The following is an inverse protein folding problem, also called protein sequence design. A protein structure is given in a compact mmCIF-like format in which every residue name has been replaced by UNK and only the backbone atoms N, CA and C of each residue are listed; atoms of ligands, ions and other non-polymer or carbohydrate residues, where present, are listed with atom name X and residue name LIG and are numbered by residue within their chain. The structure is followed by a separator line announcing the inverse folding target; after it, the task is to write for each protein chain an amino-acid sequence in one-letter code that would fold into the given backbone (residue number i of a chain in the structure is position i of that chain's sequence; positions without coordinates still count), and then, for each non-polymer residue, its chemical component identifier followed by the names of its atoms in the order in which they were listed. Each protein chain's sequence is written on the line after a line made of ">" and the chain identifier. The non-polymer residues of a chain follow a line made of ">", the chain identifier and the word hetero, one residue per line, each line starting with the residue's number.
data_IF_464290818756
#
_entry.id   IF_464290818756
#
_cell.length_a   1.000
_cell.length_b   1.000
_cell.length_c   1.000
_cell.angle_alpha   90.00
_cell.angle_beta   90.00
_cell.angle_gamma   90.00
#
_symmetry.space_group_name_H-M   'P 1'
#
loop_
_entity.id
_entity.type
_entity.pdbx_description
1 polymer ?
#
# COMPACT_ATOMS: atom_id res chain seq x y z
N UNK A 1 23.60 16.67 14.22
CA UNK A 1 22.51 17.63 14.96
C UNK A 1 22.99 18.57 15.95
N UNK A 2 23.38 17.45 17.26
CA UNK A 2 23.61 18.67 18.18
C UNK A 2 25.06 18.95 18.81
N UNK A 3 25.71 18.70 17.79
CA UNK A 3 27.31 19.36 17.22
C UNK A 3 26.73 20.95 16.44
N UNK A 4 26.14 20.70 15.41
CA UNK A 4 25.42 22.60 14.67
C UNK A 4 24.57 23.09 15.51
N UNK A 5 24.07 22.88 17.24
CA UNK A 5 23.17 23.63 17.77
C UNK A 5 21.62 23.17 17.34
N UNK A 6 21.70 22.75 16.52
CA UNK A 6 19.95 22.26 16.09
C UNK A 6 19.08 21.59 16.84
N UNK A 7 17.93 22.34 16.97
CA UNK A 7 16.47 21.73 18.03
C UNK A 7 15.95 21.06 17.39
N UNK A 8 15.48 19.98 18.23
CA UNK A 8 14.41 19.21 17.45
C UNK A 8 13.38 19.92 16.46
N UNK A 9 12.83 20.64 17.15
CA UNK A 9 11.88 21.43 15.80
C UNK A 9 12.31 21.58 14.68
N UNK A 10 13.59 21.73 14.56
CA UNK A 10 14.50 21.86 13.56
C UNK A 10 13.92 20.97 12.27
N UNK A 11 13.68 19.53 12.75
CA UNK A 11 13.23 17.74 12.13
C UNK A 11 11.84 17.94 11.75
N UNK A 12 11.08 19.21 12.26
CA UNK A 12 9.34 19.52 11.37
C UNK A 12 9.29 20.27 10.06
N UNK A 13 8.80 19.55 9.51
CA UNK A 13 8.17 20.52 7.96
C UNK A 13 7.21 21.52 8.73
N UNK A 14 6.61 21.39 9.79
CA UNK A 14 5.74 22.00 10.09
C UNK A 14 5.85 24.05 10.59
N UNK A 15 7.32 24.06 10.67
CA UNK A 15 7.79 25.01 12.09
C UNK A 15 8.83 25.70 10.56
N UNK A 16 9.03 26.66 10.66
CA UNK A 16 9.99 27.55 10.85
C UNK A 16 11.64 26.83 11.46
N UNK A 17 12.65 27.38 10.73
CA UNK A 17 14.03 26.99 10.66
C UNK A 17 14.66 25.54 10.25
N UNK A 18 14.26 24.57 10.19
CA UNK A 18 14.37 23.64 8.93
C UNK A 18 13.74 23.05 8.07
N UNK A 19 12.75 22.84 7.82
CA UNK A 19 11.71 23.73 6.50
C UNK A 19 11.78 23.98 5.31
N UNK A 20 11.25 23.37 3.98
CA UNK A 20 11.98 24.33 3.06
C UNK A 20 10.32 25.76 3.17
N UNK A 21 11.62 26.59 2.75
CA UNK A 21 10.74 27.99 2.90
C UNK A 21 10.23 28.38 1.59
N UNK A 22 10.55 27.81 0.67
CA UNK A 22 9.72 28.23 -0.55
C UNK A 22 8.10 27.38 -0.84
N UNK A 23 8.19 26.03 -0.21
CA UNK A 23 6.81 25.32 0.11
C UNK A 23 6.26 25.13 1.17
N UNK A 24 6.91 26.12 2.27
CA UNK A 24 6.75 26.39 3.88
C UNK A 24 6.23 25.04 4.56
N UNK A 25 7.35 23.65 3.80
CA UNK A 25 7.18 22.40 4.65
C UNK A 25 6.06 21.74 3.58
N UNK A 26 5.54 21.96 2.53
CA UNK A 26 4.42 21.10 1.79
C UNK A 26 5.18 20.61 0.94
N UNK A 27 6.02 20.67 0.14
CA UNK A 27 7.05 19.92 -0.85
C UNK A 27 6.06 20.07 -1.93
N UNK A 28 5.07 20.85 -2.03
CA UNK A 28 4.46 20.87 -3.24
C UNK A 28 3.81 22.97 -3.17
N UNK A 29 3.64 23.38 -4.13
CA UNK A 29 3.53 25.08 -4.74
C UNK A 29 1.96 25.31 -5.24
N UNK A 30 1.21 25.69 -4.12
CA UNK A 30 -0.39 25.79 -5.20
C UNK A 30 -0.07 27.06 -6.06
N UNK A 31 -0.75 26.82 -7.47
CA UNK A 31 -0.48 27.80 -8.01
C UNK A 31 -2.33 28.29 -8.34
N UNK A 32 -2.76 29.47 -8.05
CA UNK A 32 -4.24 29.90 -8.03
C UNK A 32 -3.95 30.59 -9.50
N UNK A 33 -5.16 29.93 -9.98
CA UNK A 33 -5.90 29.97 -11.47
C UNK A 33 -7.15 30.92 -11.37
N UNK A 34 -7.37 32.27 -11.61
CA UNK A 34 -9.01 32.52 -11.95
C UNK A 34 -9.55 32.22 -12.02
N UNK A 35 -9.34 30.80 -12.86
CA UNK A 35 -10.85 30.65 -13.68
C UNK A 35 -10.55 28.59 -13.64
N UNK A 36 -10.11 28.03 -13.16
CA UNK A 36 -9.56 26.61 -13.04
C UNK A 36 -8.93 26.47 -11.60
N UNK A 37 -9.83 24.84 -11.15
CA UNK A 37 -8.86 24.54 -9.92
C UNK A 37 -7.71 24.70 -10.02
N UNK A 38 -7.22 25.18 -8.81
CA UNK A 38 -5.46 25.13 -8.37
C UNK A 38 -4.60 24.05 -8.32
N UNK A 39 -3.58 24.27 -9.03
CA UNK A 39 -2.76 23.46 -9.46
C UNK A 39 -1.28 23.11 -8.55
N UNK A 40 -1.12 22.03 -8.01
CA UNK A 40 -0.39 21.85 -7.22
C UNK A 40 1.00 21.65 -7.73
N UNK A 41 2.03 22.02 -7.85
CA UNK A 41 3.42 21.41 -8.69
C UNK A 41 4.14 21.29 -7.30
N UNK A 42 5.23 20.15 -7.79
CA UNK A 42 6.52 19.56 -6.94
C UNK A 42 7.29 20.75 -6.76
N UNK A 43 7.60 20.85 -5.34
CA UNK A 43 8.11 22.16 -4.88
C UNK A 43 10.03 22.00 -6.08
N UNK A 44 10.23 22.95 -6.73
CA UNK A 44 11.47 22.72 -7.26
C UNK A 44 12.62 22.63 -6.41
N UNK A 45 12.42 23.77 -5.26
CA UNK A 45 13.73 23.83 -4.48
C UNK A 45 14.13 22.49 -3.57
N UNK A 46 12.97 22.15 -2.78
CA UNK A 46 13.34 20.57 -2.35
C UNK A 46 13.32 19.38 -3.07
N UNK A 47 12.47 19.56 -4.13
CA UNK A 47 12.19 18.35 -5.13
C UNK A 47 11.07 17.21 -4.50
N UNK A 48 10.17 18.14 -3.61
CA UNK A 48 9.33 17.20 -2.87
C UNK A 48 9.46 16.36 -1.33
N UNK A 49 10.88 17.02 -1.03
CA UNK A 49 11.56 16.72 0.36
C UNK A 49 11.08 17.23 1.76
N UNK A 50 10.07 18.70 1.63
CA UNK A 50 10.02 19.28 2.42
C UNK A 50 10.97 20.22 3.23
N UNK A 51 12.33 19.76 2.98
CA UNK A 51 13.27 20.44 4.24
C UNK A 51 14.08 21.70 3.28
N UNK A 52 14.70 21.97 3.90
CA UNK A 52 16.41 22.84 3.71
C UNK A 52 16.84 21.97 3.66
N UNK A 53 18.59 22.38 2.72
CA UNK A 53 19.78 21.54 2.27
C UNK A 53 20.67 20.78 3.62
N UNK A 54 20.65 22.04 4.59
CA UNK A 54 21.02 22.11 5.65
C UNK A 54 20.81 21.07 6.79
N UNK A 55 19.37 20.33 6.71
CA UNK A 55 18.63 19.69 7.71
C UNK A 55 18.75 18.30 6.84
N UNK A 56 18.48 18.27 5.32
CA UNK A 56 18.68 17.25 4.88
C UNK A 56 19.99 16.62 4.48
N UNK A 57 21.24 17.40 4.76
CA UNK A 57 22.41 16.87 5.44
C UNK A 57 22.94 16.13 6.67
N UNK A 58 21.75 16.43 7.54
CA UNK A 58 21.59 15.32 8.68
C UNK A 58 21.39 14.39 8.62
N UNK A 59 22.72 12.93 8.46
CA UNK A 59 21.67 11.70 8.40
C UNK A 59 21.69 11.24 9.64
N UNK A 60 20.87 10.27 9.92
CA UNK A 60 21.16 9.34 10.80
C UNK A 60 21.00 7.94 10.13
N UNK A 61 22.42 6.54 11.02
CA UNK A 61 22.55 5.44 10.11
C UNK A 61 22.92 5.68 8.42
N UNK A 62 23.32 7.32 7.89
CA UNK A 62 23.40 7.17 6.15
C UNK A 62 22.36 7.79 5.77
N UNK A 63 20.88 7.57 6.14
CA UNK A 63 19.56 8.24 6.09
C UNK A 63 19.32 10.15 6.21
N UNK A 64 19.02 10.52 5.47
CA UNK A 64 18.21 12.24 6.22
C UNK A 64 16.74 11.79 6.54
N UNK A 65 16.40 13.36 7.15
CA UNK A 65 14.89 13.09 7.66
C UNK A 65 13.78 12.82 6.48
N UNK A 66 14.37 13.14 5.29
CA UNK A 66 13.32 13.11 4.34
C UNK A 66 13.48 11.89 3.73
N UNK A 67 14.46 10.69 3.72
CA UNK A 67 14.70 9.27 3.51
C UNK A 67 14.04 8.90 4.44
N UNK A 68 14.19 9.14 5.71
CA UNK A 68 13.72 8.54 6.86
C UNK A 68 11.82 8.57 7.00
N UNK A 69 11.17 10.08 6.29
CA UNK A 69 10.19 10.21 6.17
C UNK A 69 9.44 9.54 4.71
N UNK A 70 9.96 9.20 4.02
CA UNK A 70 9.72 8.44 2.59
C UNK A 70 9.79 6.99 2.89
N UNK A 71 11.20 6.16 3.81
CA UNK A 71 10.79 5.26 4.62
C UNK A 71 9.65 5.13 5.06
N UNK A 72 8.40 4.25 4.36
CA UNK A 72 7.49 4.02 4.18
C UNK A 72 6.88 3.67 6.07
N UNK A 73 5.99 4.49 7.01
CA UNK A 73 4.94 4.10 7.88
C UNK A 73 4.58 2.81 7.52
N UNK A 74 4.48 1.99 6.60
CA UNK A 74 3.87 0.95 6.18
C UNK A 74 5.40 -0.48 6.47
N UNK A 75 5.53 -0.56 7.43
CA UNK A 75 6.77 -1.47 7.01
C UNK A 75 6.23 -2.35 8.39
N UNK A 76 7.47 -3.48 9.03
CA UNK A 76 7.21 -4.17 10.01
C UNK A 76 8.47 -3.92 10.77
N UNK A 77 8.57 -3.91 11.99
CA UNK A 77 9.93 -4.28 13.06
C UNK A 77 9.79 -5.03 13.80
N UNK A 78 10.36 -6.38 14.00
CA UNK A 78 10.69 -7.00 14.80
C UNK A 78 11.62 -7.59 15.37
N UNK A 79 11.71 -8.62 16.59
CA UNK A 79 12.77 -9.29 17.09
C UNK A 79 12.58 -10.53 16.43
N UNK A 80 13.30 -11.55 15.98
CA UNK A 80 13.60 -12.60 15.75
C UNK A 80 14.03 -13.88 16.99
N UNK A 81 13.68 -14.47 17.27
CA UNK A 81 14.28 -15.40 18.30
C UNK A 81 14.36 -16.70 17.69
N UNK A 82 15.52 -17.21 18.18
CA UNK A 82 15.99 -18.58 18.12
C UNK A 82 16.00 -19.65 19.13
N UNK A 83 15.06 -20.05 19.41
CA UNK A 83 15.52 -21.14 20.33
C UNK A 83 15.28 -20.16 22.17
N UNK A 84 14.26 -19.27 22.50
CA UNK A 84 14.44 -18.45 23.08
C UNK A 84 16.04 -17.27 23.19
N UNK A 85 16.40 -17.39 22.26
CA UNK A 85 17.76 -16.22 22.14
C UNK A 85 17.52 -15.38 21.02
N UNK A 86 17.61 -14.17 20.86
CA UNK A 86 17.45 -12.93 19.79
C UNK A 86 19.02 -13.35 19.00
N UNK A 87 18.37 -13.46 17.64
CA UNK A 87 18.93 -13.52 16.58
C UNK A 87 19.64 -12.48 15.35
N UNK A 88 18.54 -11.90 15.42
CA UNK A 88 18.05 -10.95 14.43
C UNK A 88 16.94 -9.97 14.67
N UNK A 89 17.50 -8.22 14.65
CA UNK A 89 16.03 -7.52 14.71
C UNK A 89 15.83 -6.72 13.08
N UNK A 90 14.75 -7.11 12.94
CA UNK A 90 14.33 -7.13 11.03
C UNK A 90 13.45 -5.80 11.23
N UNK A 91 14.17 -5.20 10.34
CA UNK A 91 13.26 -3.74 9.76
C UNK A 91 12.61 -4.29 8.21
N UNK A 92 11.20 -3.92 7.77
CA UNK A 92 10.93 -4.30 6.35
C UNK A 92 9.99 -3.51 6.00
N UNK A 93 9.68 -3.18 4.87
CA UNK A 93 9.03 -2.55 4.52
C UNK A 93 7.99 -3.29 3.96
N UNK A 94 7.58 -4.77 4.11
CA UNK A 94 6.49 -5.23 3.95
C UNK A 94 5.82 -5.02 5.19
N UNK A 95 4.14 -4.28 4.94
CA UNK A 95 2.75 -4.46 6.04
C UNK A 95 2.60 -6.04 6.33
N UNK A 96 2.52 -5.49 7.80
CA UNK A 96 1.08 -6.42 8.32
C UNK A 96 1.87 -7.83 8.89
N UNK A 97 0.99 -8.18 9.75
CA UNK A 97 1.65 -9.74 10.46
C UNK A 97 1.89 -11.10 9.32
N UNK A 98 0.69 -10.70 8.39
CA UNK A 98 0.97 -12.35 7.33
C UNK A 98 3.03 -12.44 6.91
N UNK A 99 2.98 -10.94 6.20
CA UNK A 99 4.33 -10.56 5.76
C UNK A 99 5.34 -10.96 6.89
N UNK A 100 5.86 -10.81 8.11
CA UNK A 100 6.35 -11.18 9.53
C UNK A 100 6.27 -12.96 9.16
N UNK A 101 5.40 -13.21 9.51
CA UNK A 101 5.19 -14.89 9.18
C UNK A 101 5.75 -15.27 7.83
N UNK A 102 5.56 -14.84 6.53
CA UNK A 102 6.06 -14.85 5.89
C UNK A 102 7.43 -15.21 5.63
N UNK A 103 8.45 -13.51 6.30
CA UNK A 103 9.93 -13.56 6.28
C UNK A 103 10.37 -15.18 7.82
N UNK A 104 9.34 -15.00 8.36
CA UNK A 104 9.72 -16.30 10.07
C UNK A 104 9.81 -17.23 8.86
N UNK A 105 8.68 -17.57 8.25
CA UNK A 105 9.01 -19.57 7.29
C UNK A 105 9.71 -19.68 6.46
N UNK A 106 10.27 -18.19 5.38
CA UNK A 106 11.73 -18.27 4.56
C UNK A 106 13.02 -18.47 6.06
N UNK A 107 13.32 -18.09 7.28
CA UNK A 107 14.35 -18.48 8.04
C UNK A 107 14.28 -19.95 8.73
N UNK A 108 12.77 -20.15 8.70
CA UNK A 108 12.82 -21.46 9.08
C UNK A 108 12.97 -22.52 8.21
N UNK A 109 12.82 -21.97 7.05
CA UNK A 109 13.19 -23.41 5.70
C UNK A 109 15.15 -23.60 5.81
N UNK A 110 15.66 -22.34 7.00
CA UNK A 110 17.63 -22.23 7.05
C UNK A 110 17.83 -22.70 8.16
N UNK A 111 17.51 -23.48 8.85
CA UNK A 111 17.67 -23.75 10.39
C UNK A 111 19.22 -23.76 11.16
N UNK A 112 20.14 -24.50 9.77
CA UNK A 112 21.41 -24.26 10.19
C UNK A 112 21.95 -22.93 10.22
N UNK A 113 21.01 -22.00 9.32
CA UNK A 113 22.10 -20.42 8.87
C UNK A 113 21.11 -19.89 9.75
N UNK A 114 20.44 -20.13 10.45
CA UNK A 114 19.66 -19.56 11.84
C UNK A 114 20.33 -19.89 13.31
N UNK A 115 20.63 -21.10 12.95
CA UNK A 115 21.70 -21.90 14.83
C UNK A 115 22.96 -21.13 14.56
N UNK A 116 23.91 -21.30 13.20
CA UNK A 116 24.89 -20.15 13.00
C UNK A 116 24.94 -18.52 13.80
N UNK A 117 23.83 -18.10 13.11
CA UNK A 117 23.66 -16.89 13.29
C UNK A 117 23.55 -16.98 14.95
N UNK A 118 22.79 -17.70 15.90
CA UNK A 118 22.46 -17.59 16.99
C UNK A 118 23.56 -17.82 17.67
N UNK A 119 24.55 -18.83 17.37
CA UNK A 119 26.01 -19.20 17.98
C UNK A 119 26.75 -17.60 17.92
N UNK A 120 26.58 -16.59 17.20
CA UNK A 120 27.50 -15.48 16.88
C UNK A 120 28.24 -15.68 15.74
N UNK A 121 28.10 -16.92 14.96
CA UNK A 121 28.77 -17.01 13.66
C UNK A 121 28.14 -15.93 12.85
N UNK A 122 29.19 -15.26 12.17
CA UNK A 122 28.84 -14.27 11.27
C UNK A 122 28.18 -15.12 9.92
N UNK A 123 27.04 -14.56 9.68
CA UNK A 123 26.14 -14.88 8.39
C UNK A 123 25.55 -13.79 7.41
N UNK A 124 25.28 -14.14 6.71
CA UNK A 124 24.22 -13.60 5.68
C UNK A 124 23.04 -12.74 6.14
N UNK A 125 22.74 -13.94 7.70
CA UNK A 125 21.51 -12.72 7.83
C UNK A 125 21.33 -11.78 8.98
N UNK A 126 21.29 -10.87 7.84
CA UNK A 126 21.77 -9.05 7.88
C UNK A 126 20.30 -8.29 7.76
N UNK A 127 19.85 -7.46 9.17
CA UNK A 127 18.56 -6.15 9.05
C UNK A 127 18.74 -5.56 7.30
N UNK A 128 19.60 -5.35 6.40
CA UNK A 128 19.61 -4.23 5.29
C UNK A 128 18.77 -5.80 4.56
N UNK A 129 19.06 -6.98 4.36
CA UNK A 129 18.52 -8.27 3.77
C UNK A 129 17.01 -7.87 3.81
N UNK A 130 16.47 -7.36 4.45
CA UNK A 130 14.95 -7.28 4.99
C UNK A 130 14.17 -6.00 4.71
N UNK A 131 14.80 -4.87 4.54
CA UNK A 131 14.84 -3.37 4.40
C UNK A 131 14.15 -2.94 3.49
N UNK A 132 14.34 -3.39 2.11
CA UNK A 132 13.56 -2.74 0.84
C UNK A 132 13.18 -3.83 0.42
N UNK A 133 12.58 -5.04 0.92
CA UNK A 133 11.83 -5.95 0.06
C UNK A 133 11.00 -5.19 -0.73
N UNK A 134 10.47 -5.87 -1.90
CA UNK A 134 8.96 -5.28 -2.70
C UNK A 134 8.79 -6.86 -3.64
N UNK A 135 7.28 -7.07 -3.34
CA UNK A 135 7.35 -7.90 -3.64
C UNK A 135 5.76 -7.57 -4.48
N UNK A 136 6.11 -7.42 -6.31
CA UNK A 136 4.92 -6.96 -7.01
C UNK A 136 3.64 -7.31 -6.94
N UNK A 137 2.67 -6.60 -6.62
CA UNK A 137 1.43 -7.15 -6.56
C UNK A 137 1.31 -7.46 -5.19
N UNK A 138 1.83 -7.57 -3.66
CA UNK A 138 1.59 -7.98 -2.92
C UNK A 138 1.52 -6.73 -1.57
N UNK A 139 0.76 -6.16 -1.27
CA UNK A 139 0.41 -5.14 -0.46
C UNK A 139 0.89 -3.65 -1.28
N UNK A 140 1.59 -3.59 -2.33
CA UNK A 140 2.20 -2.85 -3.17
C UNK A 140 1.47 -1.45 -3.24
N UNK A 141 2.23 -0.62 -2.23
CA UNK A 141 1.86 0.91 -1.92
C UNK A 141 2.23 1.54 -3.82
N UNK A 142 1.20 2.15 -3.98
CA UNK A 142 1.05 3.48 -5.07
C UNK A 142 0.94 5.08 -4.11
N UNK A 143 2.23 5.50 -5.15
CA UNK A 143 2.31 7.09 -4.23
C UNK A 143 1.11 7.88 -4.68
N UNK A 144 0.39 8.39 -4.00
CA UNK A 144 -0.60 9.01 -4.29
C UNK A 144 -0.32 10.65 -3.75
N UNK A 145 -0.38 11.96 -4.39
CA UNK A 145 -0.21 13.14 -4.15
C UNK A 145 -1.17 13.70 -3.14
N UNK A 146 -2.18 13.22 -3.12
CA UNK A 146 -3.74 14.11 -1.93
C UNK A 146 -3.58 13.20 -0.73
N UNK A 147 -2.13 12.78 -0.72
CA UNK A 147 -2.03 12.26 0.64
C UNK A 147 -3.18 10.52 1.08
N UNK A 148 -3.62 9.86 0.07
CA UNK A 148 -4.40 8.61 0.39
C UNK A 148 -2.87 7.94 0.03
N UNK A 149 -3.89 6.62 0.99
CA UNK A 149 -2.80 4.93 1.07
C UNK A 149 -3.51 4.80 0.26
N UNK A 150 -2.89 3.90 -0.82
CA UNK A 150 -3.23 3.38 -2.20
C UNK A 150 -2.40 2.19 -2.07
N UNK A 151 -2.96 0.60 -2.56
CA UNK A 151 -2.29 -0.23 -2.42
C UNK A 151 -2.84 -1.50 -3.46
N UNK A 152 -1.86 -2.36 -4.38
CA UNK A 152 -2.48 -3.21 -5.19
C UNK A 152 -2.19 -4.86 -3.76
N UNK A 153 -3.12 -5.58 -3.89
CA UNK A 153 -3.21 -6.64 -3.86
C UNK A 153 -3.39 -8.67 -4.45
N UNK A 154 -2.81 -8.96 -4.68
CA UNK A 154 -2.94 -10.49 -5.04
C UNK A 154 -4.35 -10.81 -4.11
N UNK A 155 -4.76 -10.91 -3.12
CA UNK A 155 -5.82 -11.32 -2.50
C UNK A 155 -7.17 -11.51 -3.17
N UNK A 156 -7.18 -13.04 -3.97
CA UNK A 156 -8.44 -13.71 -4.63
C UNK A 156 -9.20 -14.54 -3.91
N UNK A 157 -8.60 -15.11 -2.69
CA UNK A 157 -10.02 -15.93 -1.70
C UNK A 157 -10.07 -14.70 -0.06
N UNK A 158 -11.29 -15.72 0.13
CA UNK A 158 -11.62 -15.15 1.19
C UNK A 158 -11.09 -14.79 2.39
N UNK A 159 -9.80 -16.09 2.82
CA UNK A 159 -8.70 -15.66 3.93
C UNK A 159 -7.82 -14.26 3.67
N UNK A 160 -7.14 -14.65 2.04
CA UNK A 160 -6.22 -13.83 1.77
C UNK A 160 -6.73 -12.19 1.76
N UNK A 161 -8.11 -11.79 1.25
CA UNK A 161 -8.88 -10.52 1.36
C UNK A 161 -8.74 -10.01 2.68
N UNK A 162 -9.79 -10.44 3.52
CA UNK A 162 -9.68 -10.75 5.39
C UNK A 162 -8.30 -10.42 5.77
N UNK A 163 -7.04 -11.01 5.46
CA UNK A 163 -5.75 -11.11 5.91
C UNK A 163 -4.78 -9.76 5.80
N UNK A 164 -5.62 -9.28 4.29
CA UNK A 164 -4.92 -8.01 3.62
C UNK A 164 -5.87 -6.66 4.04
N UNK A 165 -6.82 -6.97 4.40
CA UNK A 165 -8.21 -5.67 5.05
C UNK A 165 -7.86 -5.52 6.40
N UNK A 166 -7.09 -6.24 7.44
CA UNK A 166 -7.27 -6.38 9.19
C UNK A 166 -5.64 -5.86 9.03
N UNK A 167 -4.80 -6.04 8.16
CA UNK A 167 -3.30 -5.89 7.80
C UNK A 167 -4.00 -4.04 7.93
N UNK A 168 -4.48 -3.46 6.84
CA UNK A 168 -4.38 -2.33 6.31
C UNK A 168 -5.01 -1.38 7.58
N UNK A 169 -6.11 -2.07 8.41
CA UNK A 169 -7.01 -1.67 9.09
C UNK A 169 -6.22 -1.47 10.79
N UNK A 170 -5.48 -2.43 10.90
CA UNK A 170 -4.41 -2.28 12.38
C UNK A 170 -3.22 -1.10 11.85
N UNK A 171 -2.31 -1.02 10.28
CA UNK A 171 -1.76 -0.23 9.88
C UNK A 171 -2.17 0.97 9.94
N UNK A 172 -2.97 1.64 9.72
CA UNK A 172 -3.77 3.21 9.15
C UNK A 172 -4.83 3.18 10.09
N UNK A 173 -6.12 2.28 10.74
CA UNK A 173 -7.16 2.77 11.42
C UNK A 173 -8.01 3.93 10.94
N UNK A 174 -8.12 4.27 9.56
CA UNK A 174 -8.89 4.97 9.10
C UNK A 174 -9.37 4.06 8.22
N UNK A 175 -10.89 4.74 7.35
CA UNK A 175 -11.83 4.17 6.07
C UNK A 175 -11.31 3.44 5.22
N UNK A 176 -11.38 2.49 4.95
CA UNK A 176 -11.05 1.36 3.86
C UNK A 176 -12.26 1.82 3.18
N UNK A 177 -11.48 1.88 1.94
CA UNK A 177 -12.24 1.66 0.58
C UNK A 177 -11.86 0.49 -0.40
N UNK A 178 -12.15 -0.37 -0.97
CA UNK A 178 -11.78 -1.74 -1.70
C UNK A 178 -12.62 -1.74 -2.73
N UNK A 179 -11.83 -2.64 -4.18
CA UNK A 179 -11.99 -2.60 -5.46
C UNK A 179 -11.41 -4.17 -5.46
N UNK A 180 -12.53 -4.69 -5.82
CA UNK A 180 -12.31 -6.16 -6.16
C UNK A 180 -13.31 -6.80 -7.35
N UNK A 181 -13.39 -8.03 -7.48
CA UNK A 181 -13.80 -8.72 -8.35
C UNK A 181 -13.89 -10.38 -7.94
N UNK A 182 -13.89 -11.21 -9.30
CA UNK A 182 -13.62 -12.80 -8.61
C UNK A 182 -13.21 -13.66 -10.38
N UNK A 183 -12.74 -13.84 -10.36
CA UNK A 183 -12.92 -14.92 -11.39
C UNK A 183 -13.93 -15.91 -11.55
N UNK A 184 -14.19 -15.93 -13.37
CA UNK A 184 -15.10 -16.75 -14.06
C UNK A 184 -14.75 -18.44 -13.75
N UNK A 185 -15.46 -19.62 -14.33
CA UNK A 185 -15.20 -20.41 -14.21
C UNK A 185 -14.57 -21.51 -13.28
N UNK A 186 -14.48 -20.94 -11.73
CA UNK A 186 -13.67 -22.11 -11.27
C UNK A 186 -14.53 -21.25 -9.88
N UNK A 187 -14.32 -21.91 -8.25
CA UNK A 187 -14.72 -21.34 -7.15
C UNK A 187 -15.69 -20.50 -6.56
N UNK A 188 -16.78 -20.97 -7.12
CA UNK A 188 -17.85 -20.02 -6.92
C UNK A 188 -18.63 -19.95 -5.47
N UNK A 189 -18.23 -20.89 -4.73
CA UNK A 189 -18.63 -20.78 -3.14
C UNK A 189 -17.59 -19.91 -2.16
N UNK A 190 -16.54 -19.42 -3.02
CA UNK A 190 -15.95 -18.11 -2.53
C UNK A 190 -16.48 -16.64 -2.74
N UNK A 191 -17.34 -16.78 -3.83
CA UNK A 191 -18.01 -15.10 -3.65
C UNK A 191 -18.57 -13.95 -2.98
N UNK A 192 -19.50 -15.04 -2.40
CA UNK A 192 -20.51 -14.75 -1.08
C UNK A 192 -19.40 -14.38 0.23
N UNK A 193 -18.81 -15.16 0.50
CA UNK A 193 -17.92 -14.83 1.35
C UNK A 193 -16.59 -13.84 1.42
N UNK A 194 -16.02 -13.34 -0.09
CA UNK A 194 -15.43 -12.49 -0.02
C UNK A 194 -15.90 -11.29 0.06
N UNK A 195 -17.06 -10.99 -0.41
CA UNK A 195 -18.16 -9.86 -0.22
C UNK A 195 -18.62 -9.45 1.49
N UNK A 196 -18.76 -10.83 2.25
CA UNK A 196 -19.20 -10.78 3.41
C UNK A 196 -17.96 -9.74 4.18
N UNK A 197 -16.78 -10.49 3.60
CA UNK A 197 -15.61 -10.18 4.88
C UNK A 197 -15.24 -8.37 3.95
N UNK A 198 -15.13 -8.13 2.80
CA UNK A 198 -14.88 -6.63 2.26
C UNK A 198 -16.62 -5.89 3.12
N UNK A 199 -17.57 -6.39 2.93
CA UNK A 199 -18.08 -5.10 3.76
C UNK A 199 -18.14 -5.06 5.30
N UNK A 200 -17.22 -6.01 6.17
CA UNK A 200 -17.20 -6.27 7.31
C UNK A 200 -15.68 -4.87 7.37
N UNK A 201 -14.81 -4.88 6.89
CA UNK A 201 -13.81 -3.96 6.52
C UNK A 201 -13.87 -2.37 6.30
N UNK A 202 -15.10 -2.63 5.10
CA UNK A 202 -15.02 -1.26 4.02
C UNK A 202 -15.76 -0.83 4.11
N UNK A 203 -15.56 0.51 4.02
CA UNK A 203 -16.55 1.87 4.33
C UNK A 203 -17.52 2.16 2.68
N UNK A 204 -16.98 1.72 1.66
CA UNK A 204 -16.86 1.64 0.00
C UNK A 204 -16.60 -0.11 -0.19
N UNK A 205 -17.08 -0.31 -0.79
CA UNK A 205 -16.89 -1.49 -1.88
C UNK A 205 -17.34 -1.29 -3.44
N UNK A 206 -16.12 -1.99 -4.19
CA UNK A 206 -16.56 -1.35 -5.93
C UNK A 206 -16.26 -2.92 -6.22
N UNK A 207 -17.71 -3.58 -6.72
CA UNK A 207 -17.36 -4.78 -6.96
C UNK A 207 -17.26 -4.64 -9.14
N UNK A 208 -16.30 -5.07 -9.22
CA UNK A 208 -16.26 -5.40 -10.50
C UNK A 208 -15.56 -6.65 -11.25
N UNK A 209 -15.69 -6.44 -12.63
CA UNK A 209 -14.91 -7.53 -13.35
C UNK A 209 -13.57 -7.65 -12.97
N UNK A 210 -12.52 -8.95 -12.99
CA UNK A 210 -11.78 -9.38 -12.58
C UNK A 210 -11.76 -10.22 -14.52
N UNK A 211 -11.05 -11.58 -13.88
CA UNK A 211 -10.83 -12.54 -15.00
C UNK A 211 -12.02 -13.35 -15.59
N UNK A 212 -12.93 -12.82 -15.98
CA UNK A 212 -14.67 -13.57 -16.16
C UNK A 212 -14.63 -14.90 -16.70
N UNK A 213 -13.72 -15.23 -17.42
CA UNK A 213 -13.71 -15.89 -18.53
C UNK A 213 -14.70 -15.65 -19.44
N UNK A 214 -15.35 -17.54 -19.21
CA UNK A 214 -17.04 -17.86 -20.25
C UNK A 214 -18.01 -17.75 -19.42
N UNK A 215 -17.68 -16.74 -17.93
CA UNK A 215 -18.63 -16.52 -17.16
C UNK A 215 -19.25 -15.01 -17.20
N UNK A 216 -20.30 -15.05 -16.79
CA UNK A 216 -21.10 -13.45 -17.31
C UNK A 216 -20.56 -12.81 -16.27
N UNK A 217 -20.25 -11.67 -16.39
CA UNK A 217 -19.14 -11.04 -14.86
C UNK A 217 -20.31 -9.93 -14.27
N UNK A 218 -22.13 -9.90 -15.28
CA UNK A 218 -23.13 -9.13 -13.71
C UNK A 218 -23.57 -10.71 -12.63
N UNK A 219 -23.48 -11.78 -13.20
CA UNK A 219 -23.39 -12.86 -12.33
C UNK A 219 -22.41 -13.04 -11.20
N UNK A 220 -21.07 -12.83 -11.57
CA UNK A 220 -20.04 -13.10 -10.55
C UNK A 220 -20.08 -11.87 -9.70
N UNK A 221 -20.58 -10.69 -9.74
CA UNK A 221 -20.87 -9.53 -9.13
C UNK A 221 -21.81 -9.73 -8.24
N UNK A 222 -23.51 -10.15 -8.98
CA UNK A 222 -24.19 -10.30 -8.20
C UNK A 222 -23.73 -11.92 -7.02
N UNK A 223 -22.98 -12.82 -7.43
CA UNK A 223 -23.33 -13.57 -6.01
C UNK A 223 -22.06 -12.79 -4.91
N UNK A 224 -21.26 -12.16 -5.02
CA UNK A 224 -20.18 -11.45 -4.81
C UNK A 224 -21.33 -10.60 -3.55
N UNK A 225 -22.00 -9.61 -4.65
CA UNK A 225 -23.14 -8.43 -3.56
C UNK A 225 -24.04 -9.81 -2.94
N UNK A 226 -24.74 -10.71 -2.82
CA UNK A 226 -25.17 -11.71 -1.99
C UNK A 226 -24.75 -11.84 -0.65
N UNK A 227 -23.31 -11.66 -0.95
CA UNK A 227 -22.56 -12.26 0.50
C UNK A 227 -22.26 -10.63 1.21
N UNK A 228 -22.74 -9.55 0.91
CA UNK A 228 -22.41 -8.45 1.04
C UNK A 228 -23.51 -8.22 2.26
N UNK A 229 -25.23 -8.31 1.67
CA UNK A 229 -26.38 -8.18 2.26
C UNK A 229 -27.02 -6.79 2.40
N UNK A 230 -27.72 -6.50 3.65
CA UNK A 230 -27.64 -5.29 3.96
C UNK A 230 -26.97 -4.11 5.00
N UNK A 231 -25.69 -4.84 4.52
CA UNK A 231 -24.60 -4.07 5.67
C UNK A 231 -24.66 -2.90 5.32
N UNK A 232 -24.05 -1.79 6.15
CA UNK A 232 -23.86 -0.69 5.69
C UNK A 232 -22.71 0.09 5.14
N UNK A 233 -22.15 -1.03 4.45
CA UNK A 233 -21.16 -0.13 3.42
C UNK A 233 -21.61 -0.21 1.93
N UNK A 234 -21.13 1.30 1.26
CA UNK A 234 -21.47 1.82 0.07
C UNK A 234 -21.10 1.11 -0.73
N UNK A 235 -21.92 -0.02 -1.63
CA UNK A 235 -21.95 -0.44 -2.77
C UNK A 235 -21.50 0.21 -3.82
N UNK A 236 -20.60 -0.21 -5.01
CA UNK A 236 -20.41 0.39 -6.28
C UNK A 236 -20.33 -0.49 -7.05
N UNK A 237 -21.45 -0.73 -8.30
CA UNK A 237 -21.02 -2.11 -9.20
C UNK A 237 -20.08 -1.14 -10.52
N UNK A 238 -19.14 -1.53 -11.18
CA UNK A 238 -19.32 -1.31 -12.16
C UNK A 238 -18.38 -2.18 -13.14
N UNK A 239 -18.25 -2.87 -14.22
CA UNK A 239 -18.25 -4.33 -14.58
C UNK A 239 -16.29 -3.73 -15.28
N UNK A 240 -16.45 -2.40 -15.69
CA UNK A 240 -14.93 -1.87 -16.09
C UNK A 240 -14.34 -1.93 -15.13
N UNK A 241 -13.08 -2.51 -15.52
CA UNK A 241 -11.87 -2.06 -13.92
C UNK A 241 -11.35 -1.21 -13.64
N UNK A 242 -10.87 -0.55 -14.65
CA UNK A 242 -10.47 0.82 -14.77
C UNK A 242 -11.72 1.80 -14.79
N UNK A 243 -12.54 1.91 -14.98
CA UNK A 243 -13.69 3.02 -14.01
C UNK A 243 -13.80 2.42 -12.95
N UNK A 244 -14.24 1.19 -12.61
CA UNK A 244 -13.91 0.67 -10.98
C UNK A 244 -13.22 1.70 -9.98
N UNK A 245 -11.87 1.34 -10.33
CA UNK A 245 -10.72 1.88 -9.46
C UNK A 245 -10.43 3.72 -9.85
N UNK A 246 -11.17 4.33 -11.16
CA UNK A 246 -11.20 5.48 -11.08
C UNK A 246 -12.41 5.94 -10.22
N UNK A 247 -13.38 5.76 -10.51
CA UNK A 247 -14.58 5.91 -9.60
C UNK A 247 -14.30 5.92 -8.22
N UNK A 248 -13.46 4.70 -7.55
CA UNK A 248 -12.99 4.39 -6.18
C UNK A 248 -11.69 5.71 -6.16
N UNK A 249 -11.27 6.04 -6.65
CA UNK A 249 -9.88 7.02 -7.04
C UNK A 249 -10.85 8.05 -6.01
N UNK A 250 -11.95 8.71 -6.51
CA UNK A 250 -12.80 9.96 -6.50
C UNK A 250 -13.42 10.05 -4.95
N UNK A 251 -13.45 8.63 -4.71
CA UNK A 251 -14.81 8.42 -3.34
C UNK A 251 -13.63 8.63 -1.99
N UNK A 252 -12.40 8.36 -2.10
CA UNK A 252 -11.20 8.35 -0.84
C UNK A 252 -11.10 9.96 -1.22
N UNK A 253 -10.74 9.86 0.48
CA UNK A 253 -10.41 11.20 1.15
C UNK A 253 -8.58 11.49 1.19
N UNK A 254 -8.04 12.34 1.99
CA UNK A 254 -7.14 12.48 2.23
C UNK A 254 -6.71 11.41 3.83
N UNK A 255 -5.94 10.49 3.70
CA UNK A 255 -5.57 9.55 5.19
C UNK A 255 -6.39 8.24 4.67
N UNK A 256 -7.67 8.32 4.18
CA UNK A 256 -8.52 7.18 3.73
C UNK A 256 -7.21 6.18 3.00
N UNK A 257 -7.80 4.52 3.10
CA UNK A 257 -7.00 3.89 2.42
C UNK A 257 -7.79 3.58 1.33
N UNK A 258 -7.16 3.08 -0.24
CA UNK A 258 -7.67 2.53 -1.13
C UNK A 258 -7.12 1.29 -1.66
N UNK A 259 -7.47 0.17 -1.55
CA UNK A 259 -7.51 -1.08 -1.77
C UNK A 259 -7.86 -1.87 -3.39
N UNK A 260 -6.78 -2.30 -4.05
CA UNK A 260 -7.30 -2.71 -5.34
C UNK A 260 -6.64 -3.94 -4.92
N UNK A 261 -7.56 -5.00 -5.08
CA UNK A 261 -7.61 -6.39 -5.23
C UNK A 261 -7.73 -7.31 -6.07
N UNK A 262 -7.28 -8.52 -5.97
CA UNK A 262 -7.37 -9.53 -7.20
C UNK A 262 -6.24 -10.26 -8.23
N UNK A 263 -5.51 -9.10 -8.63
CA UNK A 263 -5.14 -9.14 -9.60
C UNK A 263 -3.19 -9.40 -9.37
N UNK A 264 -3.58 -8.17 -8.56
CA UNK A 264 -1.91 -7.67 -7.92
C UNK A 264 -0.32 -7.67 -9.33
N UNK A 265 0.07 -8.82 -9.53
CA UNK A 265 1.26 -8.38 -10.02
C UNK A 265 0.85 -8.96 -11.63
N UNK A 266 -0.62 -9.52 -11.96
CA UNK A 266 -0.97 -9.72 -13.30
C UNK A 266 -1.14 -8.58 -14.21
N UNK A 267 -0.87 -8.90 -15.02
CA UNK A 267 -0.84 -7.52 -16.46
C UNK A 267 -1.49 -8.18 -17.53
N UNK A 268 -2.70 -8.46 -17.27
CA UNK A 268 -3.65 -8.96 -18.44
C UNK A 268 -5.17 -9.18 -17.57
N UNK A 269 -6.35 -9.15 -18.78
CA UNK A 269 -7.71 -9.47 -17.68
C UNK A 269 -8.13 -10.83 -19.22
N UNK A 270 -8.60 -11.48 -18.37
CA UNK A 270 -9.08 -12.65 -19.31
C UNK A 270 -10.68 -12.94 -19.78
N UNK A 271 -11.13 -12.33 -20.64
CA UNK A 271 -12.25 -12.45 -21.41
C UNK A 271 -13.20 -13.15 -22.24
N UNK A 272 -13.87 -14.14 -21.97
CA UNK A 272 -14.04 -15.21 -22.96
C UNK A 272 -12.33 -15.81 -23.26
N UNK A 273 -12.43 -16.13 -24.73
CA UNK A 273 -11.49 -16.43 -25.48
C UNK A 273 -9.88 -15.03 -25.67
N UNK A 274 -10.58 -13.40 -25.04
CA UNK A 274 -9.83 -12.66 -25.14
C UNK A 274 -8.71 -12.62 -23.79
N UNK A 275 -7.65 -12.23 -24.63
CA UNK A 275 -6.77 -11.94 -23.40
C UNK A 275 -6.08 -10.40 -23.58
N UNK A 276 -6.55 -9.23 -22.47
CA UNK A 276 -6.39 -7.91 -22.95
C UNK A 276 -5.48 -7.38 -22.09
N UNK A 277 -4.42 -6.94 -22.20
CA UNK A 277 -3.35 -6.06 -21.87
C UNK A 277 -4.07 -4.91 -20.54
N UNK A 278 -4.12 -5.43 -18.97
CA UNK A 278 -4.27 -4.76 -18.22
C UNK A 278 -3.52 -5.14 -16.66
N UNK A 279 -2.94 -3.71 -16.10
CA UNK A 279 -2.34 -3.78 -14.73
C UNK A 279 -2.37 -3.10 -14.18
N UNK A 280 -3.17 -3.69 -12.64
CA UNK A 280 -4.18 -2.31 -11.84
C UNK A 280 -2.97 -1.33 -11.10
N UNK A 281 -1.25 -1.80 -11.64
CA UNK A 281 -0.41 -1.01 -10.57
C UNK A 281 -0.75 0.53 -11.76
N UNK A 282 -0.54 0.10 -13.60
CA UNK A 282 -0.08 0.91 -14.04
C UNK A 282 -1.45 1.76 -14.25
N UNK A 283 -2.45 1.36 -14.32
CA UNK A 283 -4.09 2.05 -14.15
C UNK A 283 -3.97 2.80 -13.31
N UNK A 284 -3.74 2.38 -12.15
CA UNK A 284 -3.72 3.91 -10.48
C UNK A 284 -2.42 4.89 -11.01
N UNK A 285 -1.81 4.28 -11.26
CA UNK A 285 -0.79 5.27 -11.63
C UNK A 285 -1.37 6.47 -12.52
N UNK A 286 -2.15 5.73 -13.55
CA UNK A 286 -2.45 6.57 -15.00
C UNK A 286 -3.71 7.75 -14.40
N UNK A 287 -4.53 6.70 -13.38
CA UNK A 287 -5.32 7.81 -13.10
C UNK A 287 -5.04 8.51 -12.04
N UNK A 288 -4.72 8.13 -11.04
CA UNK A 288 -3.72 9.32 -10.28
C UNK A 288 -2.88 10.51 -10.83
N UNK A 289 -2.56 10.32 -12.08
CA UNK A 289 -1.30 11.28 -12.32
C UNK A 289 -2.81 12.54 -13.57
N UNK A 290 -4.04 11.68 -13.87
CA UNK A 290 -5.01 12.50 -14.59
C UNK A 290 -5.66 13.40 -13.33
N UNK A 291 -5.69 13.02 -12.25
CA UNK A 291 -6.62 13.81 -11.35
C UNK A 291 -5.60 14.82 -10.32
N UNK A 292 -4.51 14.56 -9.94
CA UNK A 292 -3.62 15.30 -9.87
C UNK A 292 -3.50 16.76 -10.61
#
# INVERSE_FOLDING_TARGET
>A
AKARGYLPGRFSFNVKGGRCEACQGDGLIKIEMHFLPDVYVTCETCKGHRYNRETLEIKFKGKSIADVLEMSPGGSIFQVLWRSRPILRVRTSLPGMHNVLNILGVLGMYPDLVDAQARGIRTVLQAPLFEDIQVPGRLERIPHPGGVNVYVDYAHTPHALETVLQALTDLHGSPICVVFGCGGGRDRGKRPAMGAIAARYARDVFLTSDNPRNEDPERIVLDIAHGIGSRSSRVVVNLDRREAIRRALRAVRRGDVLLVAGKGHETEQVIADRVIPFDDRTVLREEITRTA
#
